data_IF_920660674130
#
_entry.id   IF_920660674130
#
_cell.length_a   1.000
_cell.length_b   1.000
_cell.length_c   1.000
_cell.angle_alpha   90.00
_cell.angle_beta   90.00
_cell.angle_gamma   90.00
#
_symmetry.space_group_name_H-M   'P 1'
#
loop_
_entity.id
_entity.type
_entity.pdbx_description
1 polymer ?
#
# COMPACT_ATOMS: atom_id res chain seq x y z
N UNK A 1 21.46 -11.38 -9.03
CA UNK A 1 21.13 -10.30 -8.77
C UNK A 1 21.88 -9.11 -8.53
N UNK A 2 23.01 -8.29 -8.82
CA UNK A 2 23.97 -7.51 -8.03
C UNK A 2 23.31 -6.53 -7.12
N UNK A 3 22.46 -5.89 -7.80
CA UNK A 3 21.76 -4.64 -6.69
C UNK A 3 20.34 -4.29 -7.49
N UNK A 4 19.79 -3.66 -6.27
CA UNK A 4 18.58 -2.76 -6.57
C UNK A 4 18.67 -1.24 -5.98
N UNK A 5 18.52 0.05 -6.82
CA UNK A 5 18.29 0.85 -6.50
C UNK A 5 17.18 1.87 -6.74
N UNK A 6 16.37 2.29 -5.91
CA UNK A 6 14.89 3.38 -6.30
C UNK A 6 15.84 4.74 -6.50
N UNK A 7 15.21 4.69 -7.47
CA UNK A 7 15.69 5.79 -8.19
C UNK A 7 15.33 7.71 -8.21
N UNK A 8 13.97 7.76 -7.93
CA UNK A 8 13.35 9.12 -8.04
C UNK A 8 11.78 8.80 -7.79
N UNK A 9 11.04 9.68 -7.71
CA UNK A 9 9.70 9.84 -7.33
C UNK A 9 9.24 11.04 -8.08
N UNK A 10 8.08 10.29 -8.94
CA UNK A 10 7.09 11.18 -9.89
C UNK A 10 6.03 11.68 -9.33
N UNK A 11 5.47 12.49 -8.92
CA UNK A 11 3.84 13.17 -8.59
C UNK A 11 4.10 12.05 -6.77
N UNK A 12 3.52 10.84 -6.99
CA UNK A 12 3.13 10.09 -5.85
C UNK A 12 3.51 8.17 -6.55
N UNK A 13 4.54 8.59 -7.47
CA UNK A 13 4.58 7.27 -8.14
C UNK A 13 6.61 6.87 -7.94
N UNK A 14 6.70 6.00 -7.06
CA UNK A 14 8.59 5.65 -7.30
C UNK A 14 8.88 4.82 -8.02
N UNK A 15 10.09 5.10 -8.87
CA UNK A 15 10.85 4.69 -9.74
C UNK A 15 11.98 3.49 -9.33
N UNK A 16 12.37 2.01 -9.81
CA UNK A 16 13.25 1.17 -9.41
C UNK A 16 14.13 1.13 -10.33
N UNK A 17 15.20 0.67 -10.07
CA UNK A 17 16.07 -0.05 -11.39
C UNK A 17 16.92 -1.40 -10.63
N UNK A 18 16.59 -2.19 -11.12
CA UNK A 18 17.77 -3.76 -11.06
C UNK A 18 18.69 -4.05 -12.33
N UNK A 19 19.67 -4.13 -11.27
CA UNK A 19 20.86 -4.40 -12.16
C UNK A 19 21.27 -5.61 -11.62
N UNK A 20 21.57 -6.30 -13.47
CA UNK A 20 21.48 -7.65 -13.54
C UNK A 20 23.29 -7.50 -13.71
N UNK A 21 24.04 -8.76 -13.04
CA UNK A 21 25.27 -9.58 -13.31
C UNK A 21 25.51 -10.79 -14.17
N UNK A 22 26.02 -11.19 -14.93
CA UNK A 22 26.51 -12.48 -15.63
C UNK A 22 27.49 -13.08 -15.23
N UNK A 23 27.30 -14.36 -14.46
CA UNK A 23 29.30 -14.83 -13.93
C UNK A 23 29.77 -14.82 -15.32
N UNK A 24 31.12 -13.91 -14.66
CA UNK A 24 32.50 -14.06 -15.93
C UNK A 24 32.23 -12.98 -16.62
N UNK A 25 31.47 -11.70 -16.74
CA UNK A 25 31.38 -10.84 -17.44
C UNK A 25 30.97 -9.68 -16.69
N UNK A 26 31.65 -8.22 -17.14
CA UNK A 26 31.09 -7.22 -16.58
C UNK A 26 30.47 -6.55 -16.81
N UNK A 27 29.30 -6.50 -17.74
CA UNK A 27 28.58 -5.70 -18.50
C UNK A 27 27.67 -6.02 -17.27
N UNK A 28 26.88 -4.88 -16.62
CA UNK A 28 25.84 -4.65 -16.02
C UNK A 28 24.70 -3.94 -17.03
N UNK A 29 23.36 -5.25 -16.77
CA UNK A 29 22.15 -4.75 -17.36
C UNK A 29 21.44 -4.22 -16.33
N UNK A 30 21.02 -3.09 -16.69
CA UNK A 30 19.79 -2.24 -15.48
C UNK A 30 18.73 -2.04 -16.52
N UNK A 31 17.50 -2.96 -15.53
CA UNK A 31 15.95 -2.96 -16.05
C UNK A 31 14.70 -2.16 -15.53
N UNK A 32 14.09 -1.79 -16.04
CA UNK A 32 13.63 -0.72 -15.02
C UNK A 32 12.22 -1.76 -14.60
N UNK A 33 12.09 -1.41 -12.94
CA UNK A 33 10.84 -2.61 -12.33
C UNK A 33 10.25 -1.70 -11.62
N UNK A 34 9.26 -2.07 -11.24
CA UNK A 34 8.29 -1.13 -10.16
C UNK A 34 9.00 -1.22 -8.85
N UNK A 35 8.55 -0.58 -8.05
CA UNK A 35 9.63 -0.68 -6.54
C UNK A 35 9.62 -1.91 -5.85
N UNK A 36 7.75 -2.24 -5.56
CA UNK A 36 7.51 -3.20 -5.03
C UNK A 36 8.28 -4.78 -5.67
N UNK A 37 8.21 -4.99 -7.02
CA UNK A 37 9.03 -5.88 -7.84
C UNK A 37 10.25 -5.99 -7.27
N UNK A 38 10.89 -4.88 -7.58
CA UNK A 38 12.51 -4.58 -7.24
C UNK A 38 12.99 -5.19 -5.33
N UNK A 39 12.08 -4.94 -4.35
CA UNK A 39 12.46 -4.90 -3.37
C UNK A 39 11.84 -6.87 -3.04
N UNK A 40 11.21 -6.87 -3.52
CA UNK A 40 10.81 -8.49 -3.49
C UNK A 40 11.80 -9.25 -4.25
N UNK A 41 12.57 -8.52 -5.17
CA UNK A 41 13.39 -9.73 -5.96
C UNK A 41 15.12 -9.11 -4.96
N UNK A 42 14.76 -8.39 -4.66
CA UNK A 42 16.39 -7.98 -3.58
C UNK A 42 15.89 -8.44 -2.75
N UNK A 43 14.97 -9.13 -2.02
CA UNK A 43 14.93 -10.32 -0.80
C UNK A 43 14.83 -11.62 -0.91
N UNK A 44 14.57 -11.90 -2.26
CA UNK A 44 15.07 -13.18 -2.31
C UNK A 44 15.96 -13.50 -2.88
N UNK A 45 17.09 -12.65 -3.38
CA UNK A 45 18.13 -12.63 -4.27
C UNK A 45 19.15 -12.26 -2.86
N UNK A 46 19.04 -11.93 -1.78
CA UNK A 46 19.83 -11.20 -0.95
C UNK A 46 20.35 -9.92 -1.22
N UNK A 47 19.96 -9.28 -2.26
CA UNK A 47 20.75 -8.20 -3.16
C UNK A 47 20.50 -6.72 -2.32
N UNK A 48 21.58 -6.02 -2.45
CA UNK A 48 21.70 -5.05 -1.16
C UNK A 48 20.73 -3.93 -2.09
N UNK A 49 20.30 -2.97 -1.67
CA UNK A 49 18.56 -2.15 -2.07
C UNK A 49 19.43 -0.75 -1.64
N UNK A 50 19.40 0.11 -2.12
CA UNK A 50 19.85 1.73 -2.36
C UNK A 50 18.80 2.90 -2.98
N UNK A 51 18.61 3.53 -2.19
CA UNK A 51 18.55 4.80 -2.30
C UNK A 51 18.99 6.18 -2.51
N UNK A 52 18.01 6.57 -3.60
CA UNK A 52 18.71 8.08 -3.97
C UNK A 52 18.51 8.94 -3.19
N UNK A 53 19.49 9.58 -2.56
CA UNK A 53 19.64 10.85 -1.39
C UNK A 53 18.36 11.75 -0.98
N UNK A 54 18.09 11.95 -2.02
CA UNK A 54 16.99 13.00 -2.38
C UNK A 54 15.50 12.31 -2.49
N UNK A 55 15.15 11.11 -2.23
CA UNK A 55 14.17 10.82 -1.80
C UNK A 55 14.50 10.23 -0.51
N UNK A 56 15.14 10.03 0.37
CA UNK A 56 15.41 10.02 1.71
C UNK A 56 14.95 11.43 2.42
N UNK A 57 15.78 12.22 1.74
CA UNK A 57 15.79 13.84 2.15
C UNK A 57 14.13 14.35 2.46
N UNK A 58 13.34 14.40 0.94
CA UNK A 58 12.11 14.69 0.88
C UNK A 58 11.01 13.71 1.75
N UNK A 59 11.24 12.36 1.97
CA UNK A 59 9.91 11.42 1.98
C UNK A 59 10.37 10.33 3.27
N UNK A 60 11.57 10.81 3.66
CA UNK A 60 11.47 9.56 4.65
C UNK A 60 11.72 10.06 6.10
N UNK A 61 10.50 8.85 6.96
CA UNK A 61 10.41 9.53 7.94
C UNK A 61 11.20 8.66 9.06
N UNK A 62 12.08 9.95 10.01
CA UNK A 62 12.52 9.20 11.17
C UNK A 62 11.74 8.13 12.26
N UNK A 63 12.19 7.14 12.50
CA UNK A 63 11.29 6.30 13.37
C UNK A 63 12.62 6.33 14.34
N UNK A 64 11.60 7.25 15.47
CA UNK A 64 12.04 7.15 17.20
C UNK A 64 12.11 6.41 17.78
N UNK A 65 12.79 4.75 18.40
CA UNK A 65 12.69 4.25 19.21
C UNK A 65 13.12 5.01 20.54
N UNK A 66 12.17 5.79 21.00
CA UNK A 66 12.38 6.12 22.19
C UNK A 66 12.24 7.95 22.59
N UNK A 67 11.20 8.09 23.41
CA UNK A 67 10.73 9.40 23.81
C UNK A 67 10.09 10.62 22.82
N UNK A 68 8.61 10.30 23.60
CA UNK A 68 7.99 11.42 23.20
C UNK A 68 7.10 11.62 21.81
N UNK A 69 5.96 10.95 21.88
CA UNK A 69 5.21 11.07 20.30
C UNK A 69 5.30 12.42 19.55
N UNK A 70 5.77 12.99 19.13
CA UNK A 70 5.38 14.04 18.26
C UNK A 70 4.59 13.23 17.17
N UNK A 71 3.16 13.68 17.99
CA UNK A 71 1.90 13.44 17.03
C UNK A 71 2.25 14.75 15.73
N UNK A 72 2.23 13.65 14.39
CA UNK A 72 2.64 14.81 13.41
C UNK A 72 2.60 14.39 12.35
N UNK A 73 3.01 13.23 11.85
CA UNK A 73 3.14 12.71 10.64
C UNK A 73 2.83 11.35 10.43
N UNK A 74 1.28 11.25 10.04
CA UNK A 74 0.81 9.70 9.66
C UNK A 74 1.61 9.47 8.42
N UNK A 75 2.34 8.30 8.43
CA UNK A 75 2.73 7.60 7.45
C UNK A 75 2.16 7.88 6.14
N UNK A 76 2.18 8.98 5.23
CA UNK A 76 1.31 9.33 4.27
C UNK A 76 1.82 7.76 3.28
N UNK A 77 1.61 6.52 3.70
CA UNK A 77 1.28 5.53 2.16
C UNK A 77 -0.05 6.13 2.06
N UNK A 78 -0.17 6.51 0.97
CA UNK A 78 -1.38 6.87 0.16
C UNK A 78 -1.40 5.96 -0.72
N UNK A 79 -2.00 4.82 0.10
CA UNK A 79 -2.78 3.43 -0.97
C UNK A 79 -3.85 4.08 -1.62
N UNK A 80 -4.13 5.54 -1.68
CA UNK A 80 -5.44 6.12 -2.52
C UNK A 80 -4.95 5.85 -3.95
N UNK A 81 -3.86 5.32 -4.20
CA UNK A 81 -3.04 5.18 -5.71
C UNK A 81 -3.18 3.37 -6.23
N UNK A 82 -3.14 2.68 -5.28
CA UNK A 82 -3.27 1.43 -5.62
C UNK A 82 -4.65 1.11 -5.58
N UNK A 83 -5.47 1.63 -4.85
CA UNK A 83 -6.84 1.48 -5.36
C UNK A 83 -7.38 1.88 -6.96
N UNK A 84 -8.17 1.30 -7.33
CA UNK A 84 -9.17 1.33 -8.34
C UNK A 84 -9.80 3.20 -8.25
N UNK A 85 -9.75 3.81 -9.46
CA UNK A 85 -9.83 5.76 -9.24
C UNK A 85 -11.51 5.55 -8.52
N UNK A 86 -11.42 6.74 -7.86
CA UNK A 86 -12.09 7.19 -7.10
C UNK A 86 -13.49 7.09 -7.24
N UNK A 87 -14.39 6.08 -7.29
CA UNK A 87 -15.61 6.33 -7.48
C UNK A 87 -16.27 5.83 -6.21
N UNK A 88 -17.74 5.94 -5.70
CA UNK A 88 -17.99 4.82 -4.78
C UNK A 88 -18.44 3.54 -5.15
N UNK A 89 -17.43 2.82 -4.85
CA UNK A 89 -17.46 1.02 -5.01
C UNK A 89 -18.52 0.26 -4.14
N UNK A 90 -19.60 0.03 -4.56
CA UNK A 90 -20.51 -0.73 -4.46
C UNK A 90 -19.60 -1.88 -3.58
N UNK A 91 -18.93 -2.52 -3.95
CA UNK A 91 -18.30 -3.72 -3.19
C UNK A 91 -17.56 -3.03 -1.95
N UNK A 92 -16.52 -2.17 -2.01
CA UNK A 92 -16.33 -1.52 -0.93
C UNK A 92 -17.09 -0.80 0.06
N UNK A 93 -18.68 -0.24 -0.48
CA UNK A 93 -19.70 -0.19 0.42
C UNK A 93 -20.21 -1.30 1.41
N UNK A 94 -20.38 -2.22 0.78
CA UNK A 94 -21.00 -3.43 1.21
C UNK A 94 -20.04 -4.12 2.39
N UNK A 95 -18.78 -4.30 1.73
CA UNK A 95 -17.72 -4.49 2.82
C UNK A 95 -18.09 -3.88 4.09
N UNK A 96 -17.90 -2.67 4.17
CA UNK A 96 -17.85 -1.85 5.20
C UNK A 96 -18.93 -1.93 6.26
N UNK A 97 -20.31 -2.14 5.47
CA UNK A 97 -21.46 -2.89 6.35
C UNK A 97 -21.33 -4.03 6.62
N UNK A 98 -20.76 -4.78 6.13
CA UNK A 98 -20.74 -6.20 6.71
C UNK A 98 -19.47 -6.31 7.91
N UNK A 99 -18.79 -5.66 7.68
CA UNK A 99 -17.36 -5.67 8.69
C UNK A 99 -17.72 -4.65 9.68
N UNK A 100 -18.39 -3.65 9.89
CA UNK A 100 -19.24 -2.75 11.07
C UNK A 100 -20.68 -3.73 11.17
N UNK A 101 -20.94 -4.55 11.11
CA UNK A 101 -21.96 -5.45 11.91
C UNK A 101 -21.28 -6.68 12.34
N UNK A 102 -20.15 -7.32 11.96
CA UNK A 102 -19.41 -8.61 12.89
C UNK A 102 -19.15 -7.75 13.71
N UNK A 103 -18.16 -6.69 13.68
CA UNK A 103 -17.85 -5.89 15.16
C UNK A 103 -19.29 -5.77 16.02
N UNK A 104 -20.10 -5.11 15.76
CA UNK A 104 -21.61 -5.09 16.58
C UNK A 104 -21.79 -6.40 17.22
N UNK A 105 -22.01 -6.98 16.57
CA UNK A 105 -22.09 -8.40 16.80
C UNK A 105 -21.16 -9.15 17.88
N UNK A 106 -20.04 -8.73 17.83
CA UNK A 106 -18.77 -9.17 18.70
C UNK A 106 -18.59 -8.27 19.89
N UNK A 107 -19.38 -7.10 19.66
CA UNK A 107 -19.45 -6.46 21.00
C UNK A 107 -20.58 -6.39 21.53
N UNK A 108 -21.39 -7.24 21.21
CA UNK A 108 -23.17 -6.94 21.79
C UNK A 108 -24.07 -6.37 21.35
N UNK A 109 -23.44 -5.42 20.53
CA UNK A 109 -24.24 -4.27 20.02
C UNK A 109 -25.46 -4.86 19.61
N UNK A 110 -26.01 -5.04 19.60
CA UNK A 110 -27.10 -5.50 18.79
C UNK A 110 -28.11 -4.92 17.78
N UNK A 111 -28.39 -3.64 18.60
CA UNK A 111 -28.89 -2.47 18.16
C UNK A 111 -28.38 -1.82 16.60
N UNK A 112 -27.05 -1.86 16.96
CA UNK A 112 -26.13 -1.57 15.64
C UNK A 112 -26.23 -2.42 14.44
N UNK A 113 -25.94 -3.58 14.98
CA UNK A 113 -25.69 -4.55 14.03
C UNK A 113 -27.28 -4.51 13.25
N UNK A 114 -28.45 -4.59 13.85
CA UNK A 114 -29.47 -4.00 12.53
C UNK A 114 -29.90 -3.80 12.28
N UNK A 115 -29.12 -2.17 12.45
CA UNK A 115 -28.89 -0.85 11.55
C UNK A 115 -28.18 -1.00 10.37
N UNK A 116 -26.85 -2.06 10.59
CA UNK A 116 -25.84 -2.19 9.35
C UNK A 116 -27.05 -3.43 8.66
N UNK A 117 -27.11 -4.38 9.24
CA UNK A 117 -28.27 -5.30 7.85
C UNK A 117 -29.29 -4.86 7.29
N UNK A 118 -30.42 -3.07 7.76
CA UNK A 118 -30.84 -3.28 7.41
C UNK A 118 -30.76 -2.52 6.02
N UNK A 119 -29.28 -1.51 6.56
CA UNK A 119 -28.60 -0.57 5.29
C UNK A 119 -28.05 -1.48 3.98
N UNK A 120 -27.50 -2.77 4.15
CA UNK A 120 -27.07 -3.75 3.83
C UNK A 120 -28.18 -4.16 2.88
N UNK A 121 -29.39 -4.58 3.59
CA UNK A 121 -30.46 -5.21 2.68
C UNK A 121 -30.80 -3.69 1.86
N UNK A 122 -30.96 -3.41 1.82
CA UNK A 122 -31.20 -1.90 0.92
C UNK A 122 -30.02 -1.52 0.05
N UNK A 123 -29.08 -1.36 0.14
CA UNK A 123 -27.95 -1.50 -1.17
C UNK A 123 -28.12 -2.76 -1.77
N UNK A 124 -28.08 -3.80 -1.25
CA UNK A 124 -28.09 -4.64 -2.02
C UNK A 124 -29.44 -4.62 -2.50
N UNK A 125 -30.83 -4.67 -2.92
CA UNK A 125 -31.78 -4.08 -3.26
C UNK A 125 -31.46 -3.51 -4.39
N UNK A 126 -31.44 -1.76 -4.37
CA UNK A 126 -30.61 -0.91 -4.84
C UNK A 126 -30.04 -1.65 -6.54
N UNK A 127 -28.99 -2.52 -5.91
CA UNK A 127 -28.13 -3.44 -6.34
C UNK A 127 -28.76 -3.63 -7.94
N UNK A 128 -30.09 -4.69 -7.39
CA UNK A 128 -30.31 -5.49 -7.90
C UNK A 128 -31.52 -4.83 -9.35
N UNK A 129 -32.26 -3.67 -8.79
CA UNK A 129 -33.37 -2.90 -9.53
C UNK A 129 -32.83 -2.73 -10.79
N UNK A 130 -31.31 -2.23 -10.76
CA UNK A 130 -30.37 -1.36 -11.82
C UNK A 130 -29.60 -2.65 -13.03
#
# INVERSE_FOLDING_TARGET
VKMVRITERVVNTYFAKLYLSKPGKNEIISVDVRPSDAINVANRCEAPIYVSKHIVLKDAIRIGYGMGRAHGAKATYDVSLDSAAEGPDSVTEEFDLVKNMDIAVREERYNDAAKFRDKLLKLRKSIHDH
#
